data_IF_987135242345
#
_entry.id   IF_987135242345
#
_cell.length_a   1.000
_cell.length_b   1.000
_cell.length_c   1.000
_cell.angle_alpha   90.00
_cell.angle_beta   90.00
_cell.angle_gamma   90.00
#
_symmetry.space_group_name_H-M   'P 1'
#
loop_
_entity.id
_entity.type
_entity.pdbx_description
1 polymer ?
#
# COMPACT_ATOMS: atom_id res chain seq x y z
N UNK A 1 5.82 -27.17 -13.63
CA UNK A 1 7.59 -27.71 -12.89
C UNK A 1 7.58 -27.02 -12.42
N UNK A 2 8.00 -28.34 -11.08
CA UNK A 2 8.74 -27.71 -9.39
C UNK A 2 7.79 -27.05 -8.54
N UNK A 3 6.96 -27.48 -7.28
CA UNK A 3 6.77 -26.84 -6.53
C UNK A 3 7.90 -27.06 -5.36
N UNK A 4 9.05 -27.33 -5.91
CA UNK A 4 10.35 -27.24 -5.13
C UNK A 4 10.58 -25.99 -4.48
N UNK A 5 10.08 -25.16 -4.94
CA UNK A 5 10.70 -22.93 -3.80
C UNK A 5 8.73 -22.56 -3.52
N UNK A 6 8.16 -23.25 -3.53
CA UNK A 6 6.82 -23.09 -2.98
C UNK A 6 6.63 -22.58 -1.49
N UNK A 7 6.35 -21.25 -1.25
CA UNK A 7 6.56 -21.34 0.46
C UNK A 7 5.55 -20.53 1.09
N UNK A 8 5.29 -20.49 1.44
CA UNK A 8 3.86 -19.29 2.20
C UNK A 8 4.38 -19.40 3.88
N UNK A 9 4.72 -18.39 4.66
CA UNK A 9 5.08 -18.22 5.76
C UNK A 9 4.33 -17.09 6.73
N UNK A 10 4.11 -17.56 7.80
CA UNK A 10 3.62 -16.30 9.00
C UNK A 10 4.41 -15.94 9.87
N UNK A 11 4.89 -14.00 9.72
CA UNK A 11 5.66 -13.76 10.54
C UNK A 11 4.60 -12.30 11.02
N UNK A 12 5.37 -11.97 12.19
CA UNK A 12 4.58 -11.54 13.16
C UNK A 12 5.48 -9.77 13.11
N UNK A 13 4.90 -8.60 12.86
CA UNK A 13 5.68 -7.26 12.77
C UNK A 13 5.13 -6.25 14.09
N UNK A 14 5.56 -5.69 14.57
CA UNK A 14 5.50 -4.30 15.02
C UNK A 14 4.62 -3.20 14.45
N UNK A 15 3.84 -2.55 14.44
CA UNK A 15 3.39 -1.60 13.36
C UNK A 15 4.27 -0.45 13.33
N UNK A 16 5.24 0.13 14.29
CA UNK A 16 5.59 1.21 13.82
C UNK A 16 7.35 0.25 12.81
N UNK A 17 8.07 -0.51 12.85
CA UNK A 17 8.61 -1.46 12.50
C UNK A 17 8.19 -1.47 10.77
N UNK A 18 6.47 -2.36 10.75
CA UNK A 18 5.74 -2.28 9.69
C UNK A 18 6.20 -1.11 8.56
N UNK A 19 4.95 0.23 9.31
CA UNK A 19 5.03 1.02 8.44
C UNK A 19 6.64 1.70 8.09
N UNK A 20 7.51 1.80 9.18
CA UNK A 20 8.72 2.82 9.33
C UNK A 20 9.87 1.97 8.12
N UNK A 21 9.72 0.67 8.16
CA UNK A 21 10.81 -0.11 7.68
C UNK A 21 10.42 -0.99 6.53
N UNK A 22 8.98 -1.18 6.64
CA UNK A 22 8.86 -2.06 5.18
C UNK A 22 7.60 -1.15 4.02
N UNK A 23 6.91 -0.52 4.52
CA UNK A 23 6.28 0.59 3.90
C UNK A 23 6.45 1.99 2.94
N UNK A 24 7.09 2.88 4.32
CA UNK A 24 7.81 3.47 3.91
C UNK A 24 9.41 4.22 3.30
N UNK A 25 10.02 2.75 3.31
CA UNK A 25 10.96 2.47 2.69
C UNK A 25 11.23 1.62 1.55
N UNK A 26 9.76 1.50 0.65
CA UNK A 26 9.88 0.82 -0.77
C UNK A 26 10.09 -0.62 -0.21
N UNK A 27 10.16 -1.28 0.93
CA UNK A 27 10.22 -2.95 0.56
C UNK A 27 9.10 -3.73 0.85
N UNK A 28 7.82 -3.12 0.70
CA UNK A 28 6.38 -3.29 0.60
C UNK A 28 5.73 -2.45 -0.24
N UNK A 29 5.53 -3.02 -1.27
CA UNK A 29 4.81 -1.91 -2.41
C UNK A 29 3.41 -3.11 -2.74
N UNK A 30 2.64 -1.47 -3.67
CA UNK A 30 1.05 -1.62 -3.71
C UNK A 30 1.12 -1.37 -5.11
N UNK A 31 0.55 -2.41 -5.95
CA UNK A 31 0.55 -2.25 -7.43
C UNK A 31 -0.78 -2.04 -7.70
N UNK A 32 -0.23 -1.33 -8.91
CA UNK A 32 -1.37 -0.58 -9.25
C UNK A 32 -2.76 -1.18 -9.65
N UNK A 33 -2.96 -2.41 -10.13
CA UNK A 33 -3.37 -3.16 -10.52
C UNK A 33 -4.68 -3.53 -9.53
N UNK A 34 -4.32 -2.84 -7.96
CA UNK A 34 -5.30 -3.31 -6.88
C UNK A 34 -6.20 -2.06 -6.83
N UNK A 35 -7.23 -1.73 -6.55
CA UNK A 35 -7.99 -0.52 -6.10
C UNK A 35 -7.36 0.74 -5.16
N UNK A 36 -7.32 1.72 -6.32
CA UNK A 36 -7.49 2.65 -5.52
C UNK A 36 -6.96 3.17 -3.78
N UNK A 37 -7.39 4.02 -3.17
CA UNK A 37 -7.02 3.87 -1.80
C UNK A 37 -8.62 4.80 -1.42
N UNK A 38 -9.47 3.66 -0.81
CA UNK A 38 -10.99 4.27 -0.67
C UNK A 38 -11.32 4.64 0.49
N UNK A 39 -10.48 4.32 1.54
CA UNK A 39 -11.33 4.50 3.27
C UNK A 39 -11.34 5.60 3.32
N UNK A 40 -12.74 6.30 4.26
CA UNK A 40 -12.71 7.54 4.66
C UNK A 40 -11.91 7.64 5.96
N UNK A 41 -11.98 8.85 6.55
CA UNK A 41 -11.69 9.22 8.38
C UNK A 41 -12.12 8.15 9.05
N UNK A 42 -13.25 7.78 8.79
CA UNK A 42 -14.32 6.89 9.41
C UNK A 42 -13.77 5.36 9.60
N UNK A 43 -13.48 4.83 8.65
CA UNK A 43 -12.99 3.47 8.61
C UNK A 43 -11.34 3.64 9.12
N UNK A 44 -10.45 4.22 9.17
CA UNK A 44 -9.05 4.76 9.46
C UNK A 44 -9.11 4.77 11.23
N UNK A 45 -10.52 5.54 11.47
CA UNK A 45 -10.59 5.41 12.78
C UNK A 45 -10.68 4.50 13.84
N UNK A 46 -12.11 3.96 12.77
CA UNK A 46 -11.97 2.27 13.55
C UNK A 46 -11.19 0.96 13.51
N UNK A 47 -10.32 1.32 12.49
CA UNK A 47 -9.08 0.54 12.70
C UNK A 47 -8.20 0.66 13.89
N UNK A 48 -7.77 2.15 14.06
CA UNK A 48 -7.49 2.40 14.86
C UNK A 48 -8.08 2.33 16.58
N UNK A 49 -9.60 2.22 16.50
CA UNK A 49 -10.04 1.72 17.61
C UNK A 49 -9.80 0.63 17.92
N UNK A 50 -9.88 -0.72 16.95
CA UNK A 50 -9.48 -2.25 16.84
C UNK A 50 -8.53 -2.46 17.59
N UNK A 51 -7.17 -1.80 17.05
CA UNK A 51 -5.74 -1.51 17.76
C UNK A 51 -5.74 -1.58 19.13
N UNK A 52 -6.09 -0.16 19.61
CA UNK A 52 -6.48 0.24 20.70
C UNK A 52 -7.34 -0.93 21.56
N UNK A 53 -8.03 -1.27 21.08
CA UNK A 53 -8.71 -2.54 21.96
C UNK A 53 -8.26 -3.82 21.92
N UNK A 54 -6.87 -3.85 21.03
CA UNK A 54 -6.40 -5.28 21.01
C UNK A 54 -7.38 -5.99 20.00
N UNK A 55 -8.09 -5.92 19.13
CA UNK A 55 -8.98 -6.78 18.93
C UNK A 55 -8.25 -6.99 16.76
N UNK A 56 -8.13 -8.69 16.44
CA UNK A 56 -7.38 -9.15 15.40
C UNK A 56 -8.25 -7.68 14.28
N UNK A 57 -6.93 -7.61 13.57
CA UNK A 57 -7.34 -6.73 12.35
C UNK A 57 -6.93 -7.43 10.99
N UNK A 58 -6.97 -8.69 10.98
CA UNK A 58 -6.58 -9.83 9.48
C UNK A 58 -5.28 -9.57 9.49
N UNK A 59 -4.58 -10.31 8.62
CA UNK A 59 -3.59 -10.27 8.29
C UNK A 59 -3.19 -9.06 7.10
N UNK A 60 -1.85 -9.12 6.68
CA UNK A 60 -1.65 -8.23 5.53
C UNK A 60 -0.83 -9.53 4.88
N UNK A 61 -1.16 -10.00 3.92
CA UNK A 61 -0.95 -10.72 2.52
C UNK A 61 0.16 -10.10 1.62
N UNK A 62 1.52 -10.50 1.11
CA UNK A 62 2.06 -10.05 0.18
C UNK A 62 2.69 -11.34 0.00
N UNK A 63 3.49 -10.98 -1.99
CA UNK A 63 4.13 -11.87 -2.32
C UNK A 63 5.21 -11.09 -3.07
N UNK A 64 6.49 -11.93 -3.00
CA UNK A 64 8.07 -11.59 -3.17
C UNK A 64 8.50 -12.43 -4.55
N UNK A 65 8.98 -11.82 -5.65
CA UNK A 65 8.91 -12.28 -6.64
C UNK A 65 10.20 -11.40 -7.66
N UNK A 66 10.48 -11.73 -8.60
CA UNK A 66 11.46 -11.21 -9.62
C UNK A 66 10.89 -10.70 -10.65
N UNK A 67 9.19 -10.65 -10.59
CA UNK A 67 8.40 -10.41 -12.00
C UNK A 67 8.34 -8.82 -11.07
N UNK A 68 8.72 -7.79 -11.94
CA UNK A 68 8.46 -6.12 -11.46
C UNK A 68 6.73 -5.93 -12.49
N UNK A 69 6.09 -5.72 -11.40
CA UNK A 69 4.86 -4.74 -11.30
C UNK A 69 4.78 -3.50 -11.10
N UNK A 70 3.90 -2.42 -11.92
CA UNK A 70 3.72 -1.00 -11.55
C UNK A 70 3.37 -0.78 -9.93
N UNK A 71 3.65 -0.08 -9.60
CA UNK A 71 3.56 0.29 -8.02
C UNK A 71 2.95 2.08 -8.32
N UNK A 72 2.41 2.17 -7.03
CA UNK A 72 1.66 3.54 -6.66
C UNK A 72 3.17 4.12 -5.89
N UNK A 73 3.31 5.18 -6.66
CA UNK A 73 4.15 6.17 -6.02
C UNK A 73 3.77 7.18 -5.31
N UNK A 74 2.45 7.41 -5.32
CA UNK A 74 1.80 7.97 -4.20
C UNK A 74 0.47 7.22 -3.97
N UNK A 75 -0.15 7.47 -2.32
CA UNK A 75 -0.99 6.58 -2.11
C UNK A 75 -1.55 7.55 -0.47
N UNK A 76 -2.78 8.06 -0.87
CA UNK A 76 -3.56 8.66 0.67
C UNK A 76 -2.85 10.19 0.53
N UNK A 77 -2.00 10.38 -0.60
CA UNK A 77 -0.80 12.10 -0.32
C UNK A 77 0.52 11.64 0.25
N UNK A 78 0.82 10.69 0.72
CA UNK A 78 1.75 10.01 1.21
C UNK A 78 2.95 9.57 -0.16
N UNK A 79 3.90 10.86 -0.19
CA UNK A 79 4.52 10.30 -1.55
C UNK A 79 5.83 9.17 -1.15
N UNK A 80 5.98 8.15 -1.92
CA UNK A 80 7.48 7.25 -1.55
C UNK A 80 8.47 7.82 -1.86
N UNK A 81 9.86 7.25 -1.55
CA UNK A 81 10.93 7.91 -1.13
C UNK A 81 11.93 7.53 -2.92
N UNK A 82 11.21 6.33 -3.41
CA UNK A 82 12.02 6.08 -4.95
C UNK A 82 10.65 6.54 -5.84
N UNK A 83 11.34 6.77 -7.34
CA UNK A 83 10.17 6.82 -8.15
C UNK A 83 10.06 5.65 -8.75
N UNK A 84 9.48 5.64 -9.91
CA UNK A 84 9.21 4.50 -10.62
C UNK A 84 10.50 3.81 -11.26
N UNK A 85 10.64 4.87 -11.80
CA UNK A 85 12.48 3.93 -12.85
C UNK A 85 13.37 3.29 -11.48
N UNK A 86 13.72 3.95 -10.39
CA UNK A 86 14.60 3.32 -9.26
C UNK A 86 14.08 2.30 -8.51
N UNK A 87 12.84 2.00 -8.29
CA UNK A 87 12.10 0.80 -7.88
C UNK A 87 12.15 -0.66 -9.30
N UNK A 88 12.30 0.35 -10.05
CA UNK A 88 12.18 -1.00 -11.47
C UNK A 88 13.19 -1.67 -11.48
N UNK A 89 14.72 -1.12 -10.91
CA UNK A 89 16.13 -1.55 -11.09
C UNK A 89 16.19 -2.70 -9.80
N UNK A 90 15.43 -3.37 -8.44
CA UNK A 90 15.53 -3.69 -7.57
C UNK A 90 15.55 -4.99 -8.22
N UNK A 91 15.83 -6.00 -7.37
CA UNK A 91 16.13 -7.47 -7.95
C UNK A 91 14.95 -7.78 -7.51
N UNK A 92 14.48 -8.11 -6.27
CA UNK A 92 13.48 -8.64 -6.05
C UNK A 92 12.49 -7.80 -5.55
N UNK A 93 10.81 -7.95 -5.67
CA UNK A 93 9.87 -6.93 -5.11
C UNK A 93 9.31 -8.38 -4.18
N UNK A 94 7.97 -7.37 -3.17
CA UNK A 94 7.58 -7.66 -2.60
C UNK A 94 5.86 -6.71 -2.16
N UNK A 95 5.11 -7.32 -3.29
CA UNK A 95 3.71 -6.96 -3.19
C UNK A 95 2.62 -7.55 -2.40
N UNK A 96 1.97 -6.40 -1.60
CA UNK A 96 0.94 -6.48 -1.07
C UNK A 96 -0.23 -6.80 -1.82
N UNK A 97 -0.86 -8.25 -1.47
CA UNK A 97 -2.07 -8.64 -2.32
C UNK A 97 -3.02 -8.79 -1.37
N UNK A 98 -3.57 -8.53 0.33
CA UNK A 98 -4.42 -8.56 0.55
C UNK A 98 -4.06 -7.52 1.81
N UNK A 99 -4.79 -6.95 2.01
CA UNK A 99 -4.86 -5.78 3.48
C UNK A 99 -4.22 -4.27 2.96
N UNK A 100 -4.82 -3.91 1.44
CA UNK A 100 -4.21 -2.72 1.57
C UNK A 100 -4.25 -1.64 1.67
N UNK A 101 -5.71 -1.66 1.95
CA UNK A 101 -6.46 0.01 2.48
C UNK A 101 -5.52 -0.45 4.33
N UNK A 102 -5.94 -1.40 4.93
CA UNK A 102 -5.11 -1.26 6.37
C UNK A 102 -4.07 -0.80 5.75
N UNK A 103 -2.88 -1.26 5.67
CA UNK A 103 -1.15 -0.79 5.42
C UNK A 103 -1.50 0.47 4.94
N UNK A 104 -2.21 1.32 3.67
CA UNK A 104 -2.46 2.45 3.78
C UNK A 104 -2.53 3.25 4.76
N UNK A 105 -3.62 3.33 5.74
CA UNK A 105 -4.50 3.54 6.57
C UNK A 105 -3.40 3.87 7.89
N UNK A 106 -2.78 2.79 8.14
CA UNK A 106 -1.59 2.73 9.12
C UNK A 106 -0.33 3.37 8.39
N UNK A 107 -0.05 3.91 7.01
CA UNK A 107 1.17 4.78 6.70
C UNK A 107 0.65 6.11 6.66
N UNK A 108 -0.71 6.54 6.13
CA UNK A 108 -1.03 7.95 6.57
C UNK A 108 -1.15 8.48 7.41
N UNK A 109 -1.89 7.52 8.73
CA UNK A 109 -1.91 8.37 9.91
C UNK A 109 -0.62 8.49 10.69
N UNK A 110 0.59 7.86 10.63
CA UNK A 110 1.64 8.00 11.18
C UNK A 110 2.38 9.16 10.12
N UNK A 111 3.03 9.02 9.17
CA UNK A 111 3.32 9.78 8.24
C UNK A 111 2.79 11.15 7.58
N UNK A 112 1.44 11.22 7.80
CA UNK A 112 0.28 11.81 7.09
C UNK A 112 0.36 11.87 5.78
N UNK A 113 -0.51 13.14 4.89
CA UNK A 113 -0.46 12.89 3.41
C UNK A 113 -1.95 13.48 3.16
N UNK A 114 -1.47 14.73 2.47
CA UNK A 114 -2.44 15.30 1.66
C UNK A 114 -3.57 14.51 0.57
N UNK A 115 -4.18 13.72 0.90
CA UNK A 115 -4.88 13.23 -0.06
C UNK A 115 -6.68 14.02 -0.56
N UNK A 116 -6.88 12.67 -1.21
CA UNK A 116 -8.62 13.77 -1.93
C UNK A 116 -9.47 12.30 -0.74
N UNK A 117 -10.70 13.00 -0.28
CA UNK A 117 -11.53 12.76 0.35
C UNK A 117 -13.11 13.34 0.29
N UNK A 118 -13.76 12.55 -0.42
CA UNK A 118 -14.74 13.11 -1.38
C UNK A 118 -14.89 14.53 -2.44
N UNK A 119 -14.63 15.38 -1.62
CA UNK A 119 -14.33 17.30 -1.82
C UNK A 119 -13.25 17.60 -1.90
N UNK A 120 -12.75 17.45 -1.02
CA UNK A 120 -11.79 17.74 -0.28
C UNK A 120 -10.44 17.18 -0.65
N UNK A 121 -9.52 17.42 -1.67
CA UNK A 121 -8.43 17.57 -2.59
C UNK A 121 -7.28 17.34 -1.05
N UNK A 122 -7.36 17.97 -0.55
CA UNK A 122 -6.06 18.26 1.02
C UNK A 122 -6.43 17.60 1.78
N UNK A 123 -6.95 16.79 2.44
CA UNK A 123 -7.04 15.94 3.34
C UNK A 123 -6.44 15.29 4.13
N UNK A 124 -5.83 16.21 5.24
CA UNK A 124 -4.64 15.42 6.73
C UNK A 124 -5.37 14.60 7.00
N UNK A 125 -4.26 13.23 6.55
CA UNK A 125 -5.03 11.56 7.42
C UNK A 125 -3.99 11.55 8.55
N UNK A 126 -3.15 12.48 8.97
CA UNK A 126 -2.50 12.71 10.67
C UNK A 126 -3.27 12.69 11.28
N UNK A 127 -3.05 11.10 12.17
CA UNK A 127 -3.99 10.69 13.29
C UNK A 127 -3.22 11.12 13.94
N UNK A 128 -4.12 11.50 15.59
CA UNK A 128 -4.24 11.78 16.88
C UNK A 128 -5.18 10.87 17.91
N UNK A 129 -4.83 10.56 19.15
CA UNK A 129 -5.46 10.47 19.68
C UNK A 129 -5.98 11.19 20.87
N UNK A 130 -6.74 11.11 21.31
CA UNK A 130 -7.86 11.99 22.58
C UNK A 130 -7.38 11.26 24.08
N UNK A 131 -6.80 11.45 24.67
CA UNK A 131 -6.43 10.90 26.13
C UNK A 131 -7.46 11.43 27.16
N UNK A 132 -8.42 11.83 26.79
CA UNK A 132 -9.49 12.34 28.22
C UNK A 132 -10.45 11.31 27.75
N UNK A 133 -10.47 10.83 26.29
CA UNK A 133 -12.11 9.98 25.97
C UNK A 133 -11.73 8.76 25.24
N UNK A 134 -10.44 9.13 25.20
CA UNK A 134 -10.34 7.36 24.14
C UNK A 134 -10.50 7.33 22.45
N UNK A 135 -10.92 8.80 22.06
CA UNK A 135 -10.91 8.41 20.52
C UNK A 135 -9.65 9.15 19.30
N UNK A 136 -9.64 8.33 18.76
CA UNK A 136 -8.87 8.94 17.35
C UNK A 136 -9.13 9.98 16.75
N UNK A 137 -8.58 10.58 16.27
CA UNK A 137 -8.99 11.95 15.19
C UNK A 137 -8.32 12.36 13.91
N UNK A 138 -8.98 12.52 13.43
CA UNK A 138 -7.97 13.75 11.95
C UNK A 138 -7.39 14.57 12.08
N UNK A 139 -6.47 15.65 11.77
CA UNK A 139 -5.71 16.44 11.85
C UNK A 139 -6.26 18.16 11.82
N UNK A 140 -7.59 17.41 10.76
CA UNK A 140 -8.23 18.61 10.19
C UNK A 140 -9.37 19.16 12.02
N UNK A 141 -9.74 17.94 12.51
CA UNK A 141 -10.57 17.80 13.80
C UNK A 141 -9.45 19.04 15.07
N UNK A 142 -7.84 19.02 14.81
CA UNK A 142 -7.13 19.29 16.09
C UNK A 142 -7.49 20.71 16.72
N UNK A 143 -7.60 21.66 15.49
CA UNK A 143 -8.11 23.11 16.46
C UNK A 143 -8.99 23.12 17.24
N UNK A 144 -10.51 22.67 16.59
CA UNK A 144 -11.80 22.39 17.19
C UNK A 144 -12.19 21.89 18.62
N UNK A 145 -11.10 20.85 18.61
CA UNK A 145 -10.26 19.69 20.09
C UNK A 145 -9.73 20.74 21.38
N UNK A 146 -8.87 21.57 20.38
CA UNK A 146 -8.18 22.48 21.61
C UNK A 146 -8.78 23.59 22.09
N UNK A 147 -9.95 23.94 21.38
CA UNK A 147 -10.43 25.00 22.25
C UNK A 147 -11.40 23.95 23.47
N UNK A 148 -11.38 22.78 23.51
CA UNK A 148 -11.91 22.41 24.53
C UNK A 148 -11.09 20.78 25.35
N UNK A 149 -9.79 21.10 24.89
CA UNK A 149 -9.35 19.99 25.90
C UNK A 149 -7.73 20.50 26.09
N UNK A 150 -6.95 20.81 27.12
CA UNK A 150 -5.24 20.70 26.77
C UNK A 150 -4.92 20.36 26.01
N UNK A 151 -3.61 20.94 25.10
CA UNK A 151 -3.29 20.01 24.14
C UNK A 151 -2.29 18.91 24.45
N UNK A 152 -2.04 18.98 25.48
CA UNK A 152 -1.16 18.01 26.65
C UNK A 152 -1.50 16.61 26.23
N UNK A 153 -3.13 16.49 26.07
CA UNK A 153 -3.64 14.89 26.29
C UNK A 153 -4.11 14.86 24.30
N UNK A 154 -3.81 15.66 23.62
CA UNK A 154 -4.00 15.37 22.51
C UNK A 154 -2.75 15.12 21.46
N UNK A 155 -2.45 13.54 21.48
CA UNK A 155 -1.53 12.94 21.35
C UNK A 155 -1.63 12.62 19.46
N UNK A 156 -0.24 13.25 19.05
CA UNK A 156 0.05 12.90 17.70
C UNK A 156 0.61 11.07 17.43
N UNK A 157 -0.19 10.32 16.95
CA UNK A 157 0.48 8.83 16.71
C UNK A 157 1.84 8.66 16.47
N UNK A 158 2.73 9.42 15.71
CA UNK A 158 4.28 9.57 14.91
C UNK A 158 5.07 9.53 15.85
N UNK A 159 4.20 10.31 17.55
CA UNK A 159 5.31 10.73 18.48
C UNK A 159 5.33 9.29 19.29
N UNK A 160 4.39 8.80 19.35
CA UNK A 160 3.91 7.62 20.55
C UNK A 160 5.37 6.67 20.89
N UNK A 161 5.91 6.28 20.04
CA UNK A 161 6.88 5.32 20.25
C UNK A 161 8.18 5.92 20.85
N UNK A 162 8.33 7.39 20.21
CA UNK A 162 9.18 8.44 20.78
C UNK A 162 9.04 8.29 22.01
N UNK A 163 8.22 8.17 22.73
CA UNK A 163 7.81 8.37 24.49
C UNK A 163 8.98 7.75 25.73
N UNK A 164 9.18 8.60 26.47
CA UNK A 164 9.98 8.29 27.38
C UNK A 164 10.03 8.58 28.81
N UNK A 165 10.63 8.85 29.54
CA UNK A 165 10.51 8.49 31.03
C UNK A 165 9.84 9.87 31.00
N UNK A 166 10.70 11.28 30.12
CA UNK A 166 10.06 12.70 30.54
C UNK A 166 8.59 13.20 30.00
N UNK A 167 8.37 12.51 28.91
CA UNK A 167 6.94 12.83 28.12
C UNK A 167 5.51 12.05 29.37
N UNK A 168 5.73 11.28 29.90
CA UNK A 168 4.67 11.08 30.97
C UNK A 168 5.01 11.66 32.00
N UNK A 169 6.36 12.32 32.66
CA UNK A 169 6.30 13.83 33.66
C UNK A 169 5.51 14.48 32.90
N UNK A 170 6.32 15.31 32.34
CA UNK A 170 5.57 16.29 31.33
C UNK A 170 4.04 16.68 31.48
N UNK A 171 3.55 15.49 31.39
CA UNK A 171 1.94 15.42 30.39
C UNK A 171 0.90 14.80 32.23
N UNK A 172 1.57 14.65 32.84
CA UNK A 172 1.02 14.05 34.71
C UNK A 172 1.33 15.78 35.27
N UNK A 173 2.10 16.48 34.88
CA UNK A 173 2.16 18.06 35.48
C UNK A 173 1.04 19.17 34.91
N UNK A 174 0.31 18.53 33.72
CA UNK A 174 -0.80 19.05 33.53
C UNK A 174 -2.01 19.65 34.35
N UNK A 175 -2.54 20.26 34.01
CA UNK A 175 -3.99 20.75 34.62
C UNK A 175 -4.87 19.88 33.71
N UNK A 176 -5.41 18.84 34.85
CA UNK A 176 -6.79 18.15 34.31
C UNK A 176 -6.14 16.55 34.44
N UNK A 177 -4.78 16.26 34.37
CA UNK A 177 -4.56 15.08 34.24
C UNK A 177 -4.93 13.93 35.40
N UNK A 178 -5.21 12.94 35.04
CA UNK A 178 -6.01 12.10 35.94
C UNK A 178 -5.74 10.41 35.93
N UNK A 179 -6.19 9.60 36.82
CA UNK A 179 -5.93 8.31 36.29
C UNK A 179 -6.49 7.20 34.96
N UNK A 180 -7.51 8.29 34.17
CA UNK A 180 -8.29 7.90 33.19
C UNK A 180 -7.66 7.77 32.15
N UNK A 181 -6.91 9.16 31.93
CA UNK A 181 -5.64 9.79 31.15
C UNK A 181 -4.64 8.70 30.81
N UNK A 182 -4.09 8.98 32.22
CA UNK A 182 -2.83 7.71 32.42
C UNK A 182 -3.08 6.56 31.59
N UNK A 183 -4.13 5.35 32.38
CA UNK A 183 -4.20 4.71 31.70
C UNK A 183 -4.90 4.49 30.21
N UNK A 184 -4.96 5.79 29.05
CA UNK A 184 -5.28 5.55 28.14
C UNK A 184 -4.04 5.88 27.11
N UNK A 185 -3.34 6.78 27.86
CA UNK A 185 -1.90 6.73 27.32
C UNK A 185 -1.14 5.84 27.30
N UNK A 186 -0.77 4.93 28.61
CA UNK A 186 -0.43 3.74 28.84
C UNK A 186 -1.13 2.49 27.88
N UNK A 187 -1.75 2.30 27.29
CA UNK A 187 -2.77 1.55 26.48
C UNK A 187 -2.60 1.81 25.36
N UNK A 188 -2.29 3.28 24.64
CA UNK A 188 -1.69 3.81 23.92
C UNK A 188 -0.33 3.45 23.25
N UNK A 189 0.43 3.48 24.12
CA UNK A 189 2.10 3.25 24.21
C UNK A 189 1.94 1.34 23.42
N UNK A 190 1.16 0.75 24.54
CA UNK A 190 1.14 -0.47 24.56
C UNK A 190 0.36 -0.90 22.83
N UNK A 191 -0.35 -0.41 22.07
CA UNK A 191 -0.59 -1.13 20.88
C UNK A 191 0.82 -0.70 20.30
N UNK A 192 2.33 -0.09 20.05
CA UNK A 192 3.00 -0.10 19.40
C UNK A 192 4.07 -1.13 19.68
N UNK A 193 4.08 -1.28 21.12
CA UNK A 193 4.95 -1.98 22.04
C UNK A 193 4.36 -3.75 21.82
N UNK A 194 3.22 -3.92 22.11
CA UNK A 194 2.97 -5.43 22.77
C UNK A 194 2.01 -5.46 21.15
N UNK A 195 1.59 -4.64 20.51
CA UNK A 195 0.37 -5.80 19.36
C UNK A 195 1.02 -5.74 18.19
N UNK A 196 0.67 -6.95 17.69
CA UNK A 196 1.58 -7.75 16.58
C UNK A 196 0.79 -7.65 15.30
N UNK A 197 1.01 -7.26 14.19
CA UNK A 197 0.54 -7.63 12.97
C UNK A 197 1.11 -9.12 11.90
N UNK A 198 0.45 -9.53 11.76
CA UNK A 198 0.33 -11.09 10.99
C UNK A 198 0.67 -10.58 9.84
N UNK A 199 1.46 -10.70 9.16
CA UNK A 199 1.55 -10.94 7.64
C UNK A 199 2.24 -12.12 7.22
N UNK A 200 1.42 -12.07 6.28
CA UNK A 200 1.36 -13.67 5.55
C UNK A 200 2.42 -13.32 4.26
N UNK A 201 3.03 -14.48 4.38
CA UNK A 201 4.57 -14.20 3.04
C UNK A 201 4.25 -15.60 1.61
N UNK A 202 4.28 -14.83 0.46
CA UNK A 202 3.89 -15.82 -0.50
C UNK A 202 5.38 -15.44 -1.52
N UNK A 203 5.75 -16.97 -1.23
CA UNK A 203 7.14 -16.63 -2.57
C UNK A 203 7.15 -18.20 -2.95
N UNK A 204 7.78 -18.39 -4.32
CA UNK A 204 7.79 -19.37 -5.63
C UNK A 204 7.07 -19.38 -6.14
N UNK A 205 5.88 -18.50 -6.38
CA UNK A 205 4.88 -18.79 -7.31
C UNK A 205 4.74 -17.60 -8.70
N UNK A 206 4.28 -18.37 -9.31
CA UNK A 206 4.25 -17.29 -10.50
C UNK A 206 3.18 -16.40 -10.81
N UNK A 207 2.96 -15.79 -11.84
CA UNK A 207 1.94 -14.71 -11.79
C UNK A 207 0.78 -15.09 -12.13
N UNK A 208 0.55 -16.10 -12.57
CA UNK A 208 -0.58 -17.24 -12.54
C UNK A 208 -1.19 -17.11 -11.52
N UNK A 209 -0.69 -17.93 -11.07
CA UNK A 209 -1.49 -18.39 -9.48
C UNK A 209 -1.59 -17.77 -8.10
N UNK A 210 -0.47 -16.13 -8.44
CA UNK A 210 -0.31 -15.49 -7.51
C UNK A 210 -1.81 -14.41 -7.49
N UNK A 211 -2.40 -14.91 -9.12
CA UNK A 211 -3.48 -13.70 -9.50
C UNK A 211 -4.82 -14.79 -8.98
N UNK A 212 -4.77 -16.09 -9.34
CA UNK A 212 -5.93 -16.71 -8.46
C UNK A 212 -6.04 -16.47 -6.93
N UNK A 213 -4.90 -16.65 -6.28
CA UNK A 213 -4.73 -16.46 -4.85
C UNK A 213 -5.35 -14.84 -4.86
N UNK A 214 -5.09 -13.55 -5.51
CA UNK A 214 -5.26 -12.24 -5.14
C UNK A 214 -7.06 -12.86 -5.23
N UNK A 215 -7.76 -13.33 -6.44
CA UNK A 215 -9.04 -13.11 -6.63
C UNK A 215 -9.93 -13.70 -5.98
N UNK A 216 -9.04 -15.01 -5.01
CA UNK A 216 -9.88 -15.87 -3.87
C UNK A 216 -9.89 -15.42 -2.48
N UNK A 217 -9.09 -14.49 -2.41
CA UNK A 217 -8.52 -14.00 -1.07
C UNK A 217 -9.63 -12.74 -1.34
N UNK A 218 -9.46 -12.00 -2.43
CA UNK A 218 -10.41 -11.06 -2.66
C UNK A 218 -11.88 -11.22 -2.41
N UNK A 219 -12.95 -11.29 -1.38
CA UNK A 219 -14.10 -11.58 -0.91
C UNK A 219 -15.28 -10.37 -1.71
N UNK A 220 -14.41 -9.07 -2.10
CA UNK A 220 -14.92 -8.10 -2.37
C UNK A 220 -14.83 -7.66 -4.10
N UNK A 221 -14.67 -8.79 -5.03
CA UNK A 221 -15.14 -8.77 -5.97
C UNK A 221 -14.28 -8.38 -7.22
N UNK A 222 -13.20 -7.37 -6.94
CA UNK A 222 -12.58 -6.61 -7.97
C UNK A 222 -11.31 -8.23 -8.34
N UNK A 223 -11.73 -8.15 -10.02
CA UNK A 223 -10.28 -9.17 -10.93
C UNK A 223 -9.60 -8.54 -11.27
N UNK A 224 -8.27 -8.86 -11.57
CA UNK A 224 -7.49 -8.03 -12.12
C UNK A 224 -7.93 -7.71 -13.29
N UNK A 225 -6.91 -6.47 -13.74
CA UNK A 225 -7.03 -6.08 -15.35
C UNK A 225 -6.03 -7.13 -15.91
N UNK A 226 -6.69 -7.93 -16.68
CA UNK A 226 -6.29 -8.70 -18.06
C UNK A 226 -4.97 -7.98 -18.07
N UNK A 227 -4.74 -6.65 -18.55
CA UNK A 227 -3.60 -5.97 -19.13
C UNK A 227 -2.05 -6.44 -18.05
N UNK A 228 -2.89 -6.00 -16.94
CA UNK A 228 -1.84 -5.85 -16.17
C UNK A 228 -1.28 -7.07 -15.83
N UNK A 229 -1.56 -8.26 -16.20
CA UNK A 229 -1.46 -9.82 -16.23
C UNK A 229 -0.51 -10.22 -16.85
N UNK A 230 -1.00 -9.18 -18.26
CA UNK A 230 -0.02 -9.66 -19.41
C UNK A 230 1.47 -8.81 -18.91
N UNK A 231 1.23 -7.35 -18.58
CA UNK A 231 2.53 -6.60 -18.48
C UNK A 231 2.98 -7.30 -17.56
N UNK A 232 2.93 -8.20 -16.29
CA UNK A 232 3.43 -9.37 -15.31
C UNK A 232 4.14 -10.33 -15.28
N UNK A 233 3.50 -10.86 -16.49
CA UNK A 233 4.08 -11.99 -17.50
C UNK A 233 4.64 -11.81 -18.70
N UNK A 234 4.93 -10.85 -19.28
CA UNK A 234 5.80 -10.41 -20.71
C UNK A 234 7.34 -9.67 -19.86
N UNK A 235 7.04 -9.29 -18.54
CA UNK A 235 8.37 -8.71 -18.16
C UNK A 235 9.17 -9.25 -18.14
N UNK A 236 10.65 -8.71 -18.21
CA UNK A 236 12.02 -9.53 -18.41
C UNK A 236 13.34 -8.26 -18.16
N UNK A 237 13.73 -8.68 -16.67
CA UNK A 237 14.83 -8.31 -15.99
C UNK A 237 15.98 -8.27 -17.38
N UNK A 238 17.07 -7.32 -17.48
CA UNK A 238 17.70 -7.02 -18.36
C UNK A 238 18.78 -8.19 -17.29
N UNK A 239 19.72 -9.18 -18.19
CA UNK A 239 20.59 -10.24 -17.63
C UNK A 239 21.27 -10.15 -19.11
N UNK A 240 23.06 -8.97 -18.71
CA UNK A 240 24.01 -9.11 -19.67
C UNK A 240 24.94 -10.42 -19.70
N UNK A 241 24.97 -11.20 -18.79
CA UNK A 241 25.41 -12.60 -19.10
C UNK A 241 24.66 -13.20 -19.93
N UNK A 242 23.40 -13.38 -19.56
CA UNK A 242 22.73 -14.58 -20.41
C UNK A 242 22.09 -13.48 -21.81
N UNK A 243 22.65 -12.76 -21.82
CA UNK A 243 22.38 -11.96 -23.79
C UNK A 243 20.97 -11.51 -23.07
N UNK A 244 19.93 -11.29 -22.01
CA UNK A 244 18.97 -11.02 -21.98
C UNK A 244 18.59 -9.86 -22.08
N UNK A 245 17.61 -9.18 -22.53
CA UNK A 245 17.27 -7.39 -22.99
C UNK A 245 16.20 -7.24 -22.21
N UNK A 246 16.49 -5.92 -21.42
CA UNK A 246 15.27 -5.94 -20.68
C UNK A 246 13.71 -5.89 -21.61
N UNK A 247 12.71 -5.99 -20.96
CA UNK A 247 11.40 -5.53 -21.75
C UNK A 247 10.13 -5.56 -20.70
N UNK A 248 9.78 -4.28 -21.36
CA UNK A 248 8.14 -3.96 -20.10
C UNK A 248 7.47 -3.77 -21.30
N UNK A 249 5.96 -4.18 -21.10
CA UNK A 249 5.09 -4.11 -21.94
C UNK A 249 4.68 -2.40 -22.03
N UNK A 250 4.41 -2.15 -20.68
CA UNK A 250 3.80 -0.92 -20.67
C UNK A 250 4.37 0.04 -21.56
N UNK A 251 5.87 0.45 -21.38
CA UNK A 251 6.40 0.85 -22.07
C UNK A 251 6.28 0.78 -23.68
N UNK A 252 5.75 -0.27 -24.22
CA UNK A 252 5.90 -0.33 -25.45
C UNK A 252 4.04 0.04 -25.72
N UNK A 253 3.48 -0.15 -25.29
CA UNK A 253 1.70 -0.06 -25.34
C UNK A 253 2.20 1.43 -25.28
N UNK A 254 2.72 2.60 -24.03
CA UNK A 254 3.15 4.02 -24.12
C UNK A 254 3.49 4.21 -25.34
N UNK A 255 4.55 4.02 -25.58
CA UNK A 255 5.01 4.55 -27.39
C UNK A 255 4.18 4.06 -28.08
N UNK A 256 3.52 2.86 -28.41
CA UNK A 256 2.62 2.91 -29.78
C UNK A 256 1.52 3.59 -29.33
N UNK A 257 0.54 3.69 -27.95
CA UNK A 257 0.10 5.17 -28.06
C UNK A 257 0.01 6.40 -28.73
N UNK A 258 1.38 6.97 -28.03
CA UNK A 258 2.07 8.14 -28.74
C UNK A 258 1.84 8.53 -30.18
N UNK A 259 2.62 7.11 -30.83
CA UNK A 259 2.54 6.92 -31.94
C UNK A 259 1.12 6.63 -32.97
N UNK A 260 0.06 6.15 -32.57
CA UNK A 260 -1.70 6.05 -32.70
C UNK A 260 -2.23 7.32 -32.79
N UNK A 261 -2.01 8.24 -31.53
CA UNK A 261 -2.59 9.39 -31.30
C UNK A 261 -1.97 10.65 -32.20
N UNK A 262 -0.41 10.72 -32.50
CA UNK A 262 -0.29 11.40 -34.07
C UNK A 262 -0.96 10.72 -35.28
N UNK A 263 -1.50 9.83 -35.43
CA UNK A 263 -2.21 9.61 -36.85
C UNK A 263 -3.50 9.98 -36.81
N UNK A 264 -4.12 10.60 -35.45
CA UNK A 264 -5.79 10.67 -35.89
C UNK A 264 -6.32 10.65 -34.71
N UNK A 265 -7.42 11.68 -34.53
CA UNK A 265 -8.22 11.87 -33.41
C UNK A 265 -9.21 10.53 -33.16
N UNK A 266 -8.72 9.51 -33.72
CA UNK A 266 -9.71 8.32 -34.11
C UNK A 266 -9.45 7.14 -33.02
N UNK A 267 -7.50 7.47 -32.66
CA UNK A 267 -7.21 6.51 -32.11
C UNK A 267 -6.90 6.95 -30.68
N UNK A 268 -7.11 8.27 -29.94
CA UNK A 268 -6.62 8.97 -28.98
C UNK A 268 -6.81 8.63 -27.40
N UNK A 269 -8.19 7.76 -27.51
CA UNK A 269 -8.60 7.05 -26.58
C UNK A 269 -9.11 5.12 -26.75
N UNK A 270 -8.06 4.81 -27.74
CA UNK A 270 -8.00 3.46 -27.69
C UNK A 270 -7.58 3.14 -26.00
N UNK A 271 -8.39 1.99 -25.49
CA UNK A 271 -8.43 0.92 -24.68
C UNK A 271 -6.75 0.15 -24.31
N UNK A 272 -5.97 0.15 -23.39
CA UNK A 272 -4.92 -0.69 -23.58
C UNK A 272 -5.40 -1.99 -23.61
N UNK A 273 -6.23 -2.59 -23.60
CA UNK A 273 -6.64 -4.20 -23.56
C UNK A 273 -6.96 -4.50 -25.38
N UNK A 274 -7.61 -2.95 -26.07
CA UNK A 274 -7.84 -3.10 -27.22
C UNK A 274 -6.54 -3.25 -28.44
N UNK A 275 -5.48 -1.98 -27.60
CA UNK A 275 -4.13 -2.43 -28.26
C UNK A 275 -3.24 -3.50 -28.22
N UNK A 276 -3.38 -4.39 -26.86
CA UNK A 276 -3.19 -5.88 -27.11
C UNK A 276 -4.05 -7.11 -27.83
N UNK A 277 -5.11 -6.97 -27.75
CA UNK A 277 -5.90 -7.45 -28.37
C UNK A 277 -5.68 -7.50 -30.05
N UNK A 278 -5.64 -6.16 -30.84
CA UNK A 278 -5.31 -6.11 -31.99
C UNK A 278 -3.55 -6.42 -32.45
N UNK A 279 -2.83 -6.45 -31.62
CA UNK A 279 -1.23 -6.98 -31.71
C UNK A 279 -1.56 -8.27 -31.49
N UNK A 280 -2.22 -9.39 -30.72
CA UNK A 280 -2.39 -10.51 -30.73
C UNK A 280 -3.00 -10.98 -32.27
N UNK A 281 -3.67 -10.31 -32.83
CA UNK A 281 -4.35 -10.89 -34.22
C UNK A 281 -3.33 -10.91 -35.13
N UNK A 282 -2.81 -9.75 -35.30
CA UNK A 282 -1.53 -9.11 -36.01
C UNK A 282 -0.30 -10.26 -35.83
N UNK A 283 -0.23 -10.88 -34.98
CA UNK A 283 0.90 -12.12 -34.22
C UNK A 283 0.65 -13.49 -35.32
N UNK A 284 -1.12 -13.40 -34.81
CA UNK A 284 -1.43 -14.66 -35.45
C UNK A 284 -1.27 -14.85 -36.76
N UNK A 285 -1.99 -13.87 -37.49
CA UNK A 285 -1.47 -13.62 -39.23
C UNK A 285 -0.27 -13.89 -39.54
N UNK A 286 0.89 -13.37 -38.99
CA UNK A 286 2.26 -13.71 -38.87
C UNK A 286 3.22 -14.84 -38.80
N UNK A 287 2.08 -15.73 -37.59
CA UNK A 287 2.25 -17.00 -37.60
C UNK A 287 1.56 -17.93 -38.66
N UNK A 288 0.63 -17.83 -39.31
CA UNK A 288 0.41 -18.74 -40.50
C UNK A 288 0.97 -18.16 -41.72
N UNK A 289 1.86 -17.23 -41.75
CA UNK A 289 2.66 -17.12 -43.16
C UNK A 289 3.30 -17.72 -43.40
N UNK A 290 4.18 -18.15 -41.94
CA UNK A 290 5.39 -18.57 -41.83
C UNK A 290 5.32 -20.26 -41.98
N UNK A 291 4.20 -20.47 -42.02
CA UNK A 291 3.74 -22.23 -42.60
C UNK A 291 3.14 -22.19 -43.42
N UNK A 292 2.85 -21.42 -44.50
CA UNK A 292 2.66 -21.84 -46.26
C UNK A 292 4.25 -21.98 -46.49
#
# INVERSE_FOLDING_TARGET
MSNINRDIVSEDMKIITFVDEKLAKDKLLIPTFQREFVWEPENIRKLWDSIFRFYPIGSILYWVTDNYLTTHRKLGGFEFPHDEDAVRKFKDWSYILDGQQRATSLLVSIYGGKGKVKEDKNFDYTMYFDSTNAQFFCANELKKRQEKVNPAFLVRLRDVPKWGFSFYKDVASQEGYNKDIEGNLVQLARIFTDYKLVLIKIQGVDVDEVCEIFERVNQEGKKLDPVDIIIAKTYRNEDLDKGIKMFYLRDKLKELKEILSSKGHRFQDIGNLTIVQMISICLREEQFEKHY
#
